data_IF_904251153637
#
_entry.id   IF_904251153637
#
_cell.length_a   1.000
_cell.length_b   1.000
_cell.length_c   1.000
_cell.angle_alpha   90.00
_cell.angle_beta   90.00
_cell.angle_gamma   90.00
#
_symmetry.space_group_name_H-M   'P 1'
#
loop_
_entity.id
_entity.type
_entity.pdbx_description
1 polymer ?
#
# COMPACT_ATOMS: atom_id res chain seq x y z
N UNK A 1 -41.80 15.06 -0.71
CA UNK A 1 -40.73 16.08 0.24
C UNK A 1 -40.79 15.24 1.68
N UNK A 2 -39.56 14.78 2.02
CA UNK A 2 -38.93 13.98 2.98
C UNK A 2 -39.18 14.65 4.04
N UNK A 3 -39.83 14.44 5.63
CA UNK A 3 -39.45 15.32 6.70
C UNK A 3 -38.30 15.61 7.43
N UNK A 4 -37.49 16.60 7.61
CA UNK A 4 -36.62 16.37 8.02
C UNK A 4 -36.62 16.45 9.88
N UNK A 5 -36.60 15.15 10.09
CA UNK A 5 -36.95 14.93 11.40
C UNK A 5 -35.06 14.00 11.88
N UNK A 6 -34.89 13.92 13.61
CA UNK A 6 -34.06 13.06 14.32
C UNK A 6 -34.11 11.53 13.36
N UNK A 7 -34.82 10.89 13.06
CA UNK A 7 -35.12 9.50 12.43
C UNK A 7 -34.36 9.52 11.35
N UNK A 8 -35.33 10.18 10.32
CA UNK A 8 -34.84 10.28 8.94
C UNK A 8 -33.18 10.86 8.70
N UNK A 9 -32.79 11.74 9.54
CA UNK A 9 -31.40 12.22 9.63
C UNK A 9 -30.63 10.46 9.91
N UNK A 10 -30.90 9.54 11.07
CA UNK A 10 -30.30 8.54 11.50
C UNK A 10 -30.44 7.73 10.69
N UNK A 11 -31.46 7.66 9.90
CA UNK A 11 -31.25 5.99 8.99
C UNK A 11 -30.35 6.79 7.43
N UNK A 12 -30.49 7.76 7.21
CA UNK A 12 -29.62 8.52 6.09
C UNK A 12 -27.98 8.00 6.66
N UNK A 13 -27.65 8.59 7.95
CA UNK A 13 -26.01 8.57 8.22
C UNK A 13 -25.67 6.97 8.38
N UNK A 14 -26.88 5.88 8.99
CA UNK A 14 -26.17 4.86 9.25
C UNK A 14 -26.42 4.48 7.07
N UNK A 15 -27.51 4.48 6.15
CA UNK A 15 -26.89 3.87 4.85
C UNK A 15 -25.67 5.03 4.47
N UNK A 16 -25.25 6.11 4.82
CA UNK A 16 -23.82 6.25 4.17
C UNK A 16 -22.74 5.97 4.83
N UNK A 17 -22.97 5.11 6.19
CA UNK A 17 -21.84 4.50 7.46
C UNK A 17 -21.73 2.94 6.51
N UNK A 18 -22.84 2.41 5.62
CA UNK A 18 -22.97 1.48 5.25
C UNK A 18 -22.34 1.14 3.97
N UNK A 19 -22.60 2.25 3.09
CA UNK A 19 -21.93 2.62 1.81
C UNK A 19 -20.40 2.77 2.10
N UNK A 20 -19.97 3.68 2.80
CA UNK A 20 -18.20 3.38 3.28
C UNK A 20 -17.85 2.58 3.86
N UNK A 21 -18.63 1.57 5.03
CA UNK A 21 -17.92 0.37 5.29
C UNK A 21 -17.95 -0.74 4.17
N UNK A 22 -19.10 -0.43 2.95
CA UNK A 22 -18.57 -0.87 1.68
C UNK A 22 -17.55 -0.87 1.17
N UNK A 23 -17.20 0.34 0.85
CA UNK A 23 -16.02 1.39 0.64
C UNK A 23 -14.64 0.14 0.67
N UNK A 24 -14.45 0.48 1.88
CA UNK A 24 -13.76 0.17 2.47
C UNK A 24 -12.92 -1.19 1.80
N UNK A 25 -14.26 -2.03 1.75
CA UNK A 25 -13.81 -3.66 0.82
C UNK A 25 -13.18 -3.80 0.01
N UNK A 26 -13.69 -2.74 -1.15
CA UNK A 26 -13.68 -2.45 -2.55
C UNK A 26 -11.61 -2.45 -2.36
N UNK A 27 -10.85 -1.50 -1.61
CA UNK A 27 -9.49 -1.28 -1.70
C UNK A 27 -9.22 -2.84 -1.68
N UNK A 28 -8.00 -2.83 -2.40
CA UNK A 28 -6.93 -4.05 -2.31
C UNK A 28 -5.68 -3.56 -2.01
N UNK A 29 -5.26 -2.77 -0.99
CA UNK A 29 -3.81 -1.78 -1.36
C UNK A 29 -2.39 -3.48 -1.24
N UNK A 30 -1.72 -2.75 -1.46
CA UNK A 30 -0.38 -3.83 -1.73
C UNK A 30 0.88 -3.17 -0.87
N UNK A 31 0.67 -2.28 -0.22
CA UNK A 31 2.09 -1.77 0.49
C UNK A 31 2.82 -2.60 1.67
N UNK A 32 1.63 -3.82 2.21
CA UNK A 32 2.24 -4.79 2.89
C UNK A 32 3.48 -5.78 1.96
N UNK A 33 3.01 -5.58 0.73
CA UNK A 33 4.26 -6.49 0.12
C UNK A 33 5.67 -5.50 0.46
N UNK A 34 5.96 -4.51 1.05
CA UNK A 34 6.74 -3.67 0.94
C UNK A 34 7.77 -2.72 2.28
N UNK A 35 6.27 -2.80 3.31
CA UNK A 35 6.59 -1.94 3.92
C UNK A 35 5.82 -3.11 5.48
N UNK A 36 5.91 -3.00 6.73
CA UNK A 36 5.55 -3.53 7.82
C UNK A 36 5.00 -2.63 8.83
N UNK A 37 3.50 -2.76 9.40
CA UNK A 37 2.12 -2.63 9.90
C UNK A 37 3.58 -1.74 11.62
N UNK A 38 3.29 -0.73 11.64
CA UNK A 38 3.76 -0.57 13.45
C UNK A 38 2.59 0.13 13.55
N UNK A 39 1.77 -0.37 14.88
CA UNK A 39 1.32 0.74 15.50
C UNK A 39 1.13 1.78 15.86
N UNK A 40 0.33 2.72 15.99
CA UNK A 40 1.27 4.24 16.93
C UNK A 40 0.06 4.43 17.23
N UNK A 41 0.13 5.65 18.73
CA UNK A 41 -0.70 5.67 20.04
C UNK A 41 -0.73 6.91 20.10
N UNK A 42 0.66 7.30 20.33
CA UNK A 42 1.16 8.92 20.63
C UNK A 42 1.15 9.66 19.24
N UNK A 43 2.21 10.78 19.84
CA UNK A 43 1.86 12.15 18.27
C UNK A 43 3.08 12.00 17.40
N UNK A 44 4.05 10.65 18.34
CA UNK A 44 4.73 10.27 16.76
C UNK A 44 5.78 9.04 17.43
N UNK A 45 5.99 8.13 16.74
CA UNK A 45 6.82 7.13 17.04
C UNK A 45 8.35 7.67 16.88
N UNK A 46 9.15 7.17 17.70
CA UNK A 46 10.48 7.62 17.97
C UNK A 46 10.88 6.11 18.05
N UNK A 47 12.08 6.13 17.20
CA UNK A 47 12.94 4.36 16.96
C UNK A 47 14.10 4.76 17.00
N UNK A 48 14.56 5.00 18.23
CA UNK A 48 16.37 4.58 18.54
C UNK A 48 16.62 3.23 18.49
N UNK A 49 15.72 2.63 18.24
CA UNK A 49 16.16 0.80 18.19
C UNK A 49 16.59 0.35 16.76
N UNK A 50 16.52 1.55 15.53
CA UNK A 50 16.43 1.31 14.14
C UNK A 50 18.07 0.49 14.00
N UNK A 51 18.94 0.40 14.62
CA UNK A 51 20.08 0.17 15.02
C UNK A 51 19.68 -1.29 14.76
N UNK A 52 20.77 -2.36 13.42
CA UNK A 52 20.68 -3.04 13.27
C UNK A 52 21.63 -3.95 14.74
N UNK A 53 20.54 -4.80 15.39
CA UNK A 53 20.92 -5.52 16.33
C UNK A 53 22.15 -6.22 16.22
N UNK A 54 23.37 -6.90 16.88
CA UNK A 54 23.91 -7.44 16.68
C UNK A 54 24.30 -8.73 16.09
N UNK A 55 24.12 -9.32 15.76
CA UNK A 55 24.55 -10.77 14.95
C UNK A 55 24.63 -12.01 16.12
N UNK A 56 23.57 -12.53 16.36
CA UNK A 56 23.70 -13.65 17.75
C UNK A 56 25.08 -14.35 17.17
N UNK A 57 25.74 -14.59 18.40
CA UNK A 57 27.02 -15.37 18.17
C UNK A 57 27.01 -16.20 19.39
N UNK A 58 28.09 -17.38 19.28
CA UNK A 58 28.21 -18.25 20.02
C UNK A 58 28.84 -17.72 21.23
N UNK A 59 28.46 -17.98 22.50
CA UNK A 59 28.78 -17.40 24.01
C UNK A 59 30.23 -17.92 23.71
N UNK A 60 31.10 -16.88 23.64
CA UNK A 60 32.45 -17.21 24.18
C UNK A 60 33.20 -16.00 25.60
N UNK A 61 33.33 -16.86 26.77
CA UNK A 61 33.62 -16.16 27.63
C UNK A 61 32.44 -14.93 28.31
N UNK A 62 33.04 -14.20 28.81
CA UNK A 62 31.81 -13.22 29.48
C UNK A 62 31.16 -12.09 28.43
N UNK A 63 29.81 -11.40 28.71
CA UNK A 63 28.91 -11.04 27.94
C UNK A 63 30.06 -10.01 27.53
N UNK A 64 30.07 -9.96 26.08
CA UNK A 64 30.18 -8.47 25.71
C UNK A 64 29.05 -7.53 25.12
N UNK A 65 29.31 -6.43 25.80
CA UNK A 65 28.66 -5.33 25.26
C UNK A 65 28.48 -4.14 24.34
N UNK A 66 27.77 -5.09 23.23
CA UNK A 66 28.04 -3.80 21.90
C UNK A 66 27.41 -2.33 22.09
N UNK A 67 27.62 -1.24 21.98
CA UNK A 67 26.75 -0.10 22.10
C UNK A 67 26.15 0.17 21.19
N UNK A 68 24.61 0.34 21.11
CA UNK A 68 24.07 0.79 20.16
C UNK A 68 24.39 2.52 20.07
N UNK A 69 24.74 3.19 18.55
CA UNK A 69 24.84 4.66 18.54
C UNK A 69 23.75 5.38 18.70
N UNK A 70 23.55 6.21 18.86
CA UNK A 70 22.23 6.96 19.27
C UNK A 70 21.66 7.60 17.74
N UNK A 71 20.89 7.15 17.11
CA UNK A 71 20.25 8.07 15.96
C UNK A 71 18.57 7.97 16.00
N UNK A 72 18.26 9.56 16.44
CA UNK A 72 17.34 9.68 16.70
C UNK A 72 16.55 9.84 15.34
N UNK A 73 15.59 8.44 15.09
CA UNK A 73 14.69 8.88 14.23
C UNK A 73 13.27 8.96 15.22
N UNK A 74 12.79 9.87 14.60
CA UNK A 74 11.30 10.29 14.90
C UNK A 74 10.07 10.29 13.56
N UNK A 75 9.37 9.95 13.56
CA UNK A 75 8.24 9.88 12.51
C UNK A 75 6.64 10.35 13.56
N UNK A 76 6.44 11.60 13.06
CA UNK A 76 5.08 12.66 13.53
C UNK A 76 4.12 11.35 12.89
N UNK A 77 2.86 11.48 13.54
CA UNK A 77 1.86 10.96 13.28
C UNK A 77 1.27 12.47 12.47
N UNK A 78 0.07 12.17 11.29
CA UNK A 78 -0.11 12.72 10.06
C UNK A 78 -1.80 13.01 10.41
N UNK A 79 -2.50 13.75 10.21
CA UNK A 79 -4.02 13.39 10.53
C UNK A 79 -4.52 13.73 9.26
N UNK A 80 -5.57 12.85 8.53
CA UNK A 80 -5.74 12.72 6.99
C UNK A 80 -7.62 12.66 7.29
N UNK A 81 -7.98 13.14 6.51
CA UNK A 81 -9.48 13.37 6.02
C UNK A 81 -10.29 13.49 5.11
N UNK A 82 -11.10 12.68 4.71
CA UNK A 82 -12.21 12.70 3.61
C UNK A 82 -13.08 12.66 3.97
N UNK A 83 -14.24 14.20 4.08
CA UNK A 83 -15.73 14.52 4.27
C UNK A 83 -16.28 14.39 3.35
N UNK A 84 -17.63 13.60 3.29
CA UNK A 84 -19.05 13.70 2.47
C UNK A 84 -19.66 14.53 3.15
N UNK A 85 -20.18 15.76 2.57
CA UNK A 85 -21.21 16.95 3.41
C UNK A 85 -22.62 16.43 2.12
N UNK A 86 -23.59 16.29 3.82
CA UNK A 86 -25.01 16.48 2.47
C UNK A 86 -25.60 17.53 2.95
N UNK A 87 -26.68 17.95 1.55
CA UNK A 87 -26.95 19.77 1.68
C UNK A 87 -28.53 19.10 1.99
N UNK A 88 -28.90 20.34 3.06
CA UNK A 88 -30.10 20.27 3.50
C UNK A 88 -31.54 20.02 2.12
N UNK A 89 -31.06 20.68 1.03
CA UNK A 89 -31.73 20.90 0.10
C UNK A 89 -32.26 19.40 -0.81
N UNK A 90 -30.77 19.20 -0.66
CA UNK A 90 -31.31 17.03 -1.13
C UNK A 90 -32.03 16.02 -0.41
N UNK A 91 -31.63 16.40 1.21
CA UNK A 91 -32.53 15.65 1.82
C UNK A 91 -34.44 16.52 1.28
N UNK A 92 -34.59 17.54 1.19
CA UNK A 92 -36.17 18.07 1.15
C UNK A 92 -36.71 17.50 -0.02
N UNK A 93 -35.60 17.61 -1.04
CA UNK A 93 -36.14 17.13 -2.62
C UNK A 93 -35.71 16.02 -3.44
N UNK A 94 -35.40 14.87 -2.28
CA UNK A 94 -35.02 13.31 -2.39
C UNK A 94 -34.10 13.00 -2.88
N UNK A 95 -33.26 14.09 -3.13
CA UNK A 95 -31.82 13.68 -4.25
C UNK A 95 -30.57 13.29 -3.49
N UNK A 96 -31.02 11.69 -2.69
CA UNK A 96 -30.02 11.21 -1.83
C UNK A 96 -28.70 10.43 -2.51
N UNK A 97 -29.58 9.88 -3.69
CA UNK A 97 -28.99 8.51 -4.24
C UNK A 97 -27.21 8.81 -5.04
N UNK A 98 -26.85 10.19 -4.70
CA UNK A 98 -25.35 10.78 -4.72
C UNK A 98 -24.63 10.16 -3.75
N UNK A 99 -25.15 10.45 -2.76
CA UNK A 99 -24.43 10.31 -1.26
C UNK A 99 -23.49 9.12 -0.78
N UNK A 100 -24.71 8.28 -1.64
CA UNK A 100 -23.82 6.61 -1.36
C UNK A 100 -22.53 6.47 -2.28
N UNK A 101 -22.69 7.14 -3.37
CA UNK A 101 -21.43 6.71 -4.56
C UNK A 101 -20.36 7.29 -3.85
N UNK A 102 -20.62 8.82 -2.60
CA UNK A 102 -19.67 9.34 -2.73
C UNK A 102 -19.06 8.96 -1.17
N UNK A 103 -19.65 8.32 -0.35
CA UNK A 103 -19.54 7.74 0.53
C UNK A 103 -18.34 6.01 0.12
N UNK A 104 -18.92 5.97 -0.57
CA UNK A 104 -18.29 4.47 -1.08
C UNK A 104 -17.13 4.87 -1.16
N UNK A 105 -16.79 6.37 -2.55
CA UNK A 105 -15.35 6.15 -3.30
C UNK A 105 -14.94 6.72 -1.80
N UNK A 106 -15.38 7.70 -0.84
CA UNK A 106 -14.43 7.98 0.93
C UNK A 106 -14.30 6.42 1.10
N UNK A 107 -14.77 5.19 1.34
CA UNK A 107 -14.53 4.32 1.81
C UNK A 107 -13.55 3.91 1.29
N UNK A 108 -13.33 3.63 -0.16
CA UNK A 108 -12.42 3.60 -1.19
C UNK A 108 -10.89 4.08 -1.23
N UNK A 109 -10.88 5.15 -0.74
CA UNK A 109 -9.97 6.44 -0.82
C UNK A 109 -9.16 5.90 0.51
N UNK A 110 -10.09 6.01 1.71
CA UNK A 110 -9.10 5.39 3.08
C UNK A 110 -8.75 3.76 3.30
N UNK A 111 -9.01 3.26 2.37
CA UNK A 111 -8.46 1.93 2.22
C UNK A 111 -7.29 1.79 1.38
N UNK A 112 -7.31 2.48 0.19
CA UNK A 112 -5.87 3.01 -1.08
C UNK A 112 -4.68 4.09 0.09
N UNK A 113 -5.25 4.96 1.27
CA UNK A 113 -4.20 5.75 1.08
C UNK A 113 -3.12 5.34 1.83
N UNK A 114 -3.22 3.90 2.79
CA UNK A 114 -1.55 3.59 2.74
C UNK A 114 -0.41 2.96 1.84
N UNK A 115 -1.09 2.76 0.68
CA UNK A 115 -0.76 2.54 -0.65
C UNK A 115 -0.29 3.77 -1.20
N UNK A 116 -0.42 4.84 -1.47
CA UNK A 116 -0.33 5.90 -1.97
C UNK A 116 1.01 6.47 -1.13
N UNK A 117 0.85 7.00 0.42
CA UNK A 117 2.07 7.38 1.03
C UNK A 117 3.45 6.08 1.41
N UNK A 118 3.00 4.99 1.30
CA UNK A 118 4.10 3.90 0.74
C UNK A 118 4.90 3.98 -0.38
N UNK A 119 4.16 4.37 -1.27
CA UNK A 119 4.81 3.92 -2.90
C UNK A 119 5.37 5.59 -3.25
N UNK A 120 4.94 6.78 -2.61
CA UNK A 120 5.60 7.97 -2.80
C UNK A 120 6.88 7.68 -1.98
N UNK A 121 7.21 7.37 -0.44
CA UNK A 121 8.16 7.06 -0.25
C UNK A 121 9.08 6.53 -0.78
N UNK A 122 8.45 5.22 -1.63
CA UNK A 122 9.80 4.42 -2.30
C UNK A 122 9.84 5.10 -3.66
N UNK A 123 9.06 6.28 -4.18
CA UNK A 123 9.93 6.79 -5.23
C UNK A 123 10.48 7.75 -5.21
N UNK A 124 11.05 8.23 -3.66
CA UNK A 124 11.61 9.16 -3.06
C UNK A 124 13.12 8.40 -2.35
N UNK A 125 13.03 7.05 -2.61
CA UNK A 125 14.12 6.51 -2.10
C UNK A 125 15.27 6.97 -2.18
N UNK A 126 15.52 7.34 -3.42
CA UNK A 126 16.55 7.35 -3.44
C UNK A 126 17.50 9.03 -3.73
N UNK A 127 16.68 10.04 -2.55
CA UNK A 127 16.58 10.86 -2.63
C UNK A 127 16.42 11.66 -1.13
N UNK A 128 15.34 11.00 -0.70
CA UNK A 128 14.92 11.50 0.91
C UNK A 128 15.93 10.76 1.76
N UNK A 129 16.11 11.93 2.71
CA UNK A 129 17.41 11.08 3.93
C UNK A 129 16.50 10.23 5.01
N UNK A 130 17.36 9.28 5.51
CA UNK A 130 16.96 8.24 6.07
C UNK A 130 17.70 8.19 7.61
N UNK A 131 17.16 7.61 8.53
CA UNK A 131 18.60 7.98 9.88
C UNK A 131 20.02 8.11 9.57
N UNK A 132 20.40 7.68 9.10
CA UNK A 132 21.68 8.14 8.94
C UNK A 132 22.22 9.07 8.10
N UNK A 133 21.18 10.03 7.43
CA UNK A 133 21.14 11.08 6.62
C UNK A 133 21.66 11.03 5.31
N UNK A 134 21.72 9.61 4.80
CA UNK A 134 21.66 9.08 3.29
C UNK A 134 20.48 8.78 2.96
N UNK A 135 20.60 8.54 1.42
CA UNK A 135 18.91 7.97 0.77
C UNK A 135 18.71 6.78 1.09
N UNK A 136 17.55 6.19 1.38
CA UNK A 136 17.23 5.15 1.55
C UNK A 136 17.65 3.99 1.24
N UNK A 137 17.84 4.33 -0.28
CA UNK A 137 18.33 3.37 -1.23
C UNK A 137 19.80 4.13 -1.59
N UNK A 138 21.00 3.27 -1.01
CA UNK A 138 22.46 3.85 -1.17
C UNK A 138 23.14 2.91 -1.05
N UNK A 139 24.39 3.13 -1.53
CA UNK A 139 25.83 2.06 -1.89
C UNK A 139 26.82 2.67 -0.06
N UNK A 140 26.44 3.49 0.65
CA UNK A 140 26.97 4.44 1.14
C UNK A 140 26.76 4.50 2.80
N UNK A 141 25.65 3.57 2.77
CA UNK A 141 25.38 3.49 4.38
C UNK A 141 26.46 2.24 5.45
N UNK A 142 26.53 3.18 6.62
CA UNK A 142 27.83 3.09 7.65
C UNK A 142 27.65 2.79 8.59
N UNK A 143 27.40 0.95 9.19
CA UNK A 143 27.43 0.36 10.64
C UNK A 143 28.38 0.03 11.10
N UNK A 144 29.14 1.18 11.91
CA UNK A 144 30.45 1.06 12.26
C UNK A 144 31.50 1.48 11.25
N UNK A 145 32.56 0.89 11.73
CA UNK A 145 33.38 0.71 10.50
C UNK A 145 33.05 0.31 9.24
N UNK A 146 31.68 -0.67 8.79
CA UNK A 146 31.83 -1.32 7.72
C UNK A 146 30.81 0.02 6.97
N UNK A 147 31.02 -0.36 5.44
CA UNK A 147 30.11 0.13 4.71
C UNK A 147 29.43 -0.48 4.21
N UNK A 148 27.80 -0.93 4.01
CA UNK A 148 27.02 -1.59 3.64
C UNK A 148 26.00 -0.99 2.23
N UNK A 149 25.64 -1.46 1.08
CA UNK A 149 24.83 -1.28 0.14
C UNK A 149 23.48 -2.13 -0.21
N UNK A 150 22.47 -1.42 -0.18
CA UNK A 150 21.63 -1.94 -0.40
C UNK A 150 20.59 -1.80 -2.32
N UNK A 151 22.14 -1.23 -3.15
CA UNK A 151 21.84 -0.59 -4.39
C UNK A 151 21.84 -1.71 -4.89
N UNK A 152 21.01 -2.33 -5.82
CA UNK A 152 20.93 -3.00 -7.38
C UNK A 152 21.54 -2.61 -8.52
N UNK A 153 22.48 -2.90 -9.10
CA UNK A 153 22.69 -3.01 -10.42
C UNK A 153 22.64 -3.51 -11.19
N UNK A 154 21.97 -4.72 -10.96
CA UNK A 154 21.86 -6.06 -11.98
C UNK A 154 20.45 -5.54 -13.31
N UNK A 155 20.87 -4.97 -14.54
CA UNK A 155 20.02 -5.23 -15.77
C UNK A 155 18.55 -6.00 -15.07
N UNK A 156 17.37 -5.26 -15.26
CA UNK A 156 15.81 -6.31 -14.81
C UNK A 156 15.57 -6.87 -16.17
N UNK A 157 16.02 -8.09 -16.15
CA UNK A 157 15.34 -8.93 -17.13
C UNK A 157 14.29 -9.74 -16.96
N UNK A 158 13.71 -9.43 -18.40
CA UNK A 158 12.17 -10.17 -18.80
C UNK A 158 11.62 -11.43 -17.80
N UNK A 159 12.95 -12.05 -17.50
CA UNK A 159 12.46 -13.97 -16.81
C UNK A 159 11.84 -13.58 -15.26
N UNK A 160 12.05 -11.77 -14.52
CA UNK A 160 11.95 -11.25 -13.46
C UNK A 160 10.69 -10.81 -13.48
N UNK A 161 9.96 -9.87 -14.67
CA UNK A 161 8.63 -9.67 -14.69
C UNK A 161 7.48 -10.44 -15.56
N UNK A 162 7.81 -11.88 -15.11
CA UNK A 162 6.45 -12.77 -15.49
C UNK A 162 6.36 -13.04 -14.61
N UNK A 163 5.97 -12.28 -13.15
CA UNK A 163 4.95 -11.68 -11.74
C UNK A 163 4.44 -10.78 -11.68
N UNK A 164 5.03 -9.51 -12.46
CA UNK A 164 5.37 -8.17 -12.47
C UNK A 164 4.35 -7.07 -13.59
N UNK A 165 4.00 -7.88 -14.71
CA UNK A 165 3.47 -6.83 -15.80
C UNK A 165 2.08 -7.33 -16.35
N UNK A 166 0.97 -7.95 -15.19
CA UNK A 166 0.04 -8.34 -16.21
C UNK A 166 -0.98 -7.38 -16.35
N UNK A 167 -1.02 -6.34 -15.69
CA UNK A 167 -2.03 -5.34 -15.74
C UNK A 167 -2.25 -4.14 -16.07
N UNK A 168 -1.29 -3.79 -17.29
CA UNK A 168 -1.31 -2.75 -17.77
C UNK A 168 -1.12 -3.01 -19.42
N UNK A 169 -2.10 -3.55 -19.83
CA UNK A 169 -2.04 -3.01 -21.44
C UNK A 169 -3.80 -3.52 -21.58
N UNK A 170 -4.84 -3.06 -21.10
CA UNK A 170 -6.10 -3.27 -21.92
C UNK A 170 -6.34 -3.34 -23.26
N UNK A 171 -6.27 -3.93 -24.44
CA UNK A 171 -6.30 -3.60 -25.58
C UNK A 171 -7.35 -5.01 -26.82
N UNK A 172 -8.53 -4.84 -27.13
CA UNK A 172 -9.31 -5.58 -27.87
C UNK A 172 -9.67 -6.93 -27.85
N UNK A 173 -10.81 -7.84 -27.38
CA UNK A 173 -11.38 -8.65 -27.61
C UNK A 173 -11.18 -9.20 -29.15
N UNK A 174 -10.78 -10.42 -29.25
CA UNK A 174 -11.66 -11.61 -30.38
C UNK A 174 -11.70 -13.04 -30.04
N UNK A 175 -13.11 -13.73 -29.82
CA UNK A 175 -13.24 -14.73 -29.71
C UNK A 175 -12.70 -15.67 -30.89
N UNK A 176 -11.92 -16.87 -31.02
CA UNK A 176 -11.75 -17.64 -32.13
C UNK A 176 -11.58 -18.80 -31.45
N UNK A 177 -13.13 -19.88 -31.26
CA UNK A 177 -12.74 -20.96 -31.51
C UNK A 177 -11.24 -21.70 -31.54
N UNK A 178 -10.38 -21.81 -31.54
CA UNK A 178 -9.49 -22.83 -32.17
C UNK A 178 -10.47 -24.52 -32.44
N UNK A 179 -10.86 -24.80 -33.59
CA UNK A 179 -11.95 -25.64 -33.76
C UNK A 179 -10.28 -26.80 -34.33
N UNK A 180 -10.16 -28.00 -34.09
CA UNK A 180 -8.99 -29.06 -33.76
C UNK A 180 -8.81 -29.37 -35.39
N UNK A 181 -7.85 -29.25 -35.71
CA UNK A 181 -7.65 -29.53 -37.32
C UNK A 181 -7.97 -31.22 -37.27
N UNK A 182 -8.56 -31.56 -38.50
CA UNK A 182 -8.84 -32.99 -38.92
C UNK A 182 -7.77 -33.56 -38.76
N UNK A 183 -7.54 -35.17 -38.05
CA UNK A 183 -6.29 -35.91 -38.22
C UNK A 183 -6.00 -36.43 -39.81
N UNK A 184 -5.44 -36.26 -40.58
CA UNK A 184 -4.57 -36.99 -41.98
C UNK A 184 -4.91 -38.65 -41.51
N UNK A 185 -5.83 -39.21 -42.03
CA UNK A 185 -5.92 -40.93 -42.25
C UNK A 185 -4.61 -40.95 -43.42
N UNK A 186 -4.36 -42.50 -42.58
CA UNK A 186 -2.98 -43.50 -42.99
C UNK A 186 -2.95 -43.46 -44.07
N UNK A 187 -1.74 -43.68 -44.35
CA UNK A 187 -1.17 -44.38 -45.95
C UNK A 187 0.30 -44.79 -45.93
N UNK A 188 0.18 -46.08 -46.53
CA UNK A 188 1.62 -47.14 -46.56
C UNK A 188 2.94 -46.71 -47.17
N UNK A 189 3.61 -47.03 -46.69
CA UNK A 189 4.98 -47.90 -47.15
C UNK A 189 5.77 -47.02 -48.33
N UNK A 190 6.83 -48.11 -48.26
CA UNK A 190 7.29 -49.00 -48.49
C UNK A 190 8.68 -49.58 -47.50
#
# INVERSE_FOLDING_TARGET
MAAINKANLSVLFMSLKKSFQGGLKLGKPQWQRVATRIPSTGAANYYAWLEMFPKMREWIGEKQLTKLLAHDFTVPNKDFEATVVVKRNHIKDDQLGIYGVQATAAGQSAEMWPDEMVFELLNKAFTAKCYDGLPFISNSHKIGDNTYSNMGKAPLSVCHTGCGQGLIRRGAYQHKKAERPPRPSAEHQP
#
